data_IF_052031968870
#
_entry.id   IF_052031968870
#
_cell.length_a   1.000
_cell.length_b   1.000
_cell.length_c   1.000
_cell.angle_alpha   90.00
_cell.angle_beta   90.00
_cell.angle_gamma   90.00
#
_symmetry.space_group_name_H-M   'P 1'
#
loop_
_entity.id
_entity.type
_entity.pdbx_description
1 polymer ?
#
# COMPACT_ATOMS: atom_id res chain seq x y z
N UNK A 1 7.47 -0.35 -33.12
CA UNK A 1 8.56 -0.87 -33.85
C UNK A 1 9.38 -0.57 -34.76
N UNK A 2 8.19 -0.48 -36.01
CA UNK A 2 8.50 -0.44 -37.58
C UNK A 2 9.58 0.92 -37.89
N UNK A 3 9.48 1.98 -37.10
CA UNK A 3 9.94 3.09 -37.48
C UNK A 3 11.42 3.09 -36.65
N UNK A 4 11.68 2.44 -35.76
CA UNK A 4 12.80 2.52 -35.52
C UNK A 4 13.73 1.65 -35.65
N UNK A 5 13.72 0.26 -36.53
CA UNK A 5 14.06 -0.60 -38.45
C UNK A 5 14.40 -0.27 -39.06
N UNK A 6 13.16 1.37 -39.57
CA UNK A 6 13.73 1.94 -40.68
C UNK A 6 14.44 2.77 -40.52
N UNK A 7 15.03 3.53 -39.36
CA UNK A 7 15.91 4.60 -39.02
C UNK A 7 17.45 3.88 -38.98
N UNK A 8 17.46 2.72 -38.28
CA UNK A 8 18.47 2.13 -38.14
C UNK A 8 19.19 1.35 -39.39
N UNK A 9 18.26 0.81 -40.09
CA UNK A 9 18.94 0.41 -41.69
C UNK A 9 18.51 1.75 -42.47
N UNK A 10 18.74 3.18 -42.26
CA UNK A 10 18.95 4.02 -43.07
C UNK A 10 20.51 4.42 -42.74
N UNK A 11 20.41 4.67 -41.24
CA UNK A 11 21.76 4.89 -41.24
C UNK A 11 23.30 4.15 -42.10
N UNK A 12 22.65 3.24 -42.98
CA UNK A 12 23.75 2.72 -43.55
C UNK A 12 23.50 2.98 -45.02
N UNK A 13 23.02 3.99 -45.84
CA UNK A 13 22.42 4.82 -47.25
C UNK A 13 22.88 5.75 -47.24
N UNK A 14 22.23 6.67 -46.58
CA UNK A 14 22.16 7.96 -46.70
C UNK A 14 21.63 8.91 -45.53
N UNK A 15 22.71 10.21 -45.47
CA UNK A 15 22.26 11.06 -44.13
C UNK A 15 21.33 11.65 -44.32
N UNK A 16 20.33 12.33 -45.30
CA UNK A 16 19.39 12.60 -45.45
C UNK A 16 17.77 12.12 -45.06
N UNK A 17 17.90 11.03 -46.02
CA UNK A 17 17.03 9.75 -45.43
C UNK A 17 16.80 9.75 -43.66
N UNK A 18 18.20 9.35 -43.12
CA UNK A 18 18.80 8.98 -41.85
C UNK A 18 17.73 9.94 -40.97
N UNK A 19 18.30 11.07 -40.92
CA UNK A 19 17.64 12.65 -40.19
C UNK A 19 16.34 12.41 -40.56
N UNK A 20 15.34 12.79 -41.44
CA UNK A 20 13.74 12.32 -41.17
C UNK A 20 13.37 11.59 -40.82
N UNK A 21 13.87 10.08 -41.01
CA UNK A 21 13.26 8.73 -40.40
C UNK A 21 13.80 8.51 -38.84
N UNK A 22 14.62 9.32 -38.23
CA UNK A 22 15.26 9.82 -37.22
C UNK A 22 13.77 10.46 -35.90
N UNK A 23 13.75 11.77 -36.97
CA UNK A 23 12.24 12.59 -36.44
C UNK A 23 11.12 11.70 -36.24
N UNK A 24 11.10 10.60 -37.08
CA UNK A 24 9.56 9.93 -37.45
C UNK A 24 9.42 9.23 -36.02
N UNK A 25 10.84 8.39 -36.20
CA UNK A 25 11.15 7.80 -35.02
C UNK A 25 10.87 7.82 -33.29
N UNK A 26 11.54 9.38 -33.22
CA UNK A 26 11.42 10.00 -32.30
C UNK A 26 10.43 10.23 -31.77
N UNK A 27 9.63 11.10 -32.77
CA UNK A 27 7.92 11.49 -32.29
C UNK A 27 7.34 10.12 -32.16
N UNK A 28 7.22 9.38 -32.46
CA UNK A 28 6.39 8.03 -32.38
C UNK A 28 6.88 7.32 -31.25
N UNK A 29 7.92 7.39 -30.78
CA UNK A 29 8.52 7.18 -29.59
C UNK A 29 8.56 7.88 -27.77
N UNK A 30 8.05 9.27 -28.53
CA UNK A 30 7.54 10.31 -27.30
C UNK A 30 6.35 9.47 -27.38
N UNK A 31 5.20 9.69 -28.31
CA UNK A 31 3.52 9.37 -28.20
C UNK A 31 3.52 7.99 -27.35
N UNK A 32 4.29 7.04 -27.99
CA UNK A 32 4.51 5.82 -26.95
C UNK A 32 4.56 6.05 -25.45
N UNK A 33 5.57 6.56 -25.16
CA UNK A 33 6.31 7.03 -24.04
C UNK A 33 5.28 7.78 -23.30
N UNK A 34 4.61 8.66 -23.48
CA UNK A 34 3.06 9.44 -23.24
C UNK A 34 2.08 8.64 -23.28
N UNK A 35 1.50 7.41 -23.82
CA UNK A 35 0.71 6.78 -23.52
C UNK A 35 0.98 6.20 -22.22
N UNK A 36 1.99 5.33 -22.39
CA UNK A 36 2.62 4.71 -21.09
C UNK A 36 2.37 4.90 -20.03
N UNK A 37 2.86 6.45 -20.56
CA UNK A 37 2.65 7.19 -18.79
C UNK A 37 1.69 7.23 -18.36
N UNK A 38 0.52 8.09 -19.26
CA UNK A 38 -0.70 8.42 -18.99
C UNK A 38 -1.56 7.20 -18.45
N UNK A 39 -1.07 5.90 -18.95
CA UNK A 39 -2.06 4.80 -18.55
C UNK A 39 -1.99 3.70 -17.00
N UNK A 40 -0.08 4.60 -16.82
CA UNK A 40 0.08 4.17 -15.76
C UNK A 40 0.04 4.79 -14.73
N UNK A 41 -0.20 6.30 -14.90
CA UNK A 41 -1.06 6.94 -13.77
C UNK A 41 -2.60 7.01 -13.74
N UNK A 42 -3.04 6.60 -14.79
CA UNK A 42 -4.45 6.09 -14.66
C UNK A 42 -5.00 5.11 -13.74
N UNK A 43 -4.14 3.87 -14.19
CA UNK A 43 -3.89 2.43 -12.90
C UNK A 43 -3.51 2.96 -11.55
N UNK A 44 -2.60 3.90 -11.22
CA UNK A 44 -2.11 4.11 -10.09
C UNK A 44 -3.28 5.20 -9.32
N UNK A 45 -4.06 5.91 -9.85
CA UNK A 45 -5.23 6.85 -9.28
C UNK A 45 -6.63 5.49 -9.08
N UNK A 46 -6.76 4.79 -10.08
CA UNK A 46 -7.76 3.77 -9.69
C UNK A 46 -7.07 2.83 -8.73
N UNK A 47 -6.27 2.24 -9.02
CA UNK A 47 -5.72 1.55 -7.47
C UNK A 47 -5.90 2.43 -5.99
N UNK A 48 -5.77 3.74 -6.04
CA UNK A 48 -5.61 4.45 -4.87
C UNK A 48 -7.07 4.45 -4.69
N UNK A 49 -8.02 5.02 -5.61
CA UNK A 49 -9.59 4.63 -5.44
C UNK A 49 -10.10 3.62 -4.97
N UNK A 50 -9.65 2.44 -5.05
CA UNK A 50 -10.22 1.14 -4.71
C UNK A 50 -9.47 0.68 -3.12
N UNK A 51 -8.81 1.32 -2.60
CA UNK A 51 -8.00 1.46 -0.96
C UNK A 51 -9.63 2.03 -0.23
N UNK A 52 -10.01 2.76 -0.61
CA UNK A 52 -11.57 3.17 0.26
C UNK A 52 -12.10 1.92 0.52
N UNK A 53 -12.42 1.35 -0.63
CA UNK A 53 -13.59 0.21 -1.29
C UNK A 53 -13.59 -1.26 -0.45
N UNK A 54 -11.43 -1.30 -0.65
CA UNK A 54 -11.34 -2.80 -0.24
C UNK A 54 -9.95 -2.92 -0.12
N UNK A 55 -9.61 -2.41 1.47
CA UNK A 55 -8.41 -2.03 2.13
C UNK A 55 -7.47 -3.37 2.17
N UNK A 56 -8.35 -4.64 2.00
CA UNK A 56 -7.33 -5.75 1.83
C UNK A 56 -6.98 -6.43 1.07
N UNK A 57 -7.80 -5.20 -0.41
CA UNK A 57 -7.66 -6.71 -1.78
C UNK A 57 -6.73 -6.00 -2.12
N UNK A 58 -6.63 -6.00 -4.10
CA UNK A 58 -5.66 -5.31 -4.40
C UNK A 58 -4.20 -4.14 -4.17
N UNK A 59 -5.21 -3.19 -3.65
CA UNK A 59 -4.10 -2.11 -3.05
C UNK A 59 -3.05 -2.87 -1.98
N UNK A 60 -3.61 -3.68 -1.35
CA UNK A 60 -2.93 -4.35 -0.57
C UNK A 60 -1.74 -5.20 -0.78
N UNK A 61 -2.59 -5.98 -1.27
CA UNK A 61 -1.40 -7.30 -1.91
C UNK A 61 -0.53 -6.58 -2.81
N UNK A 62 -0.54 -5.43 -3.40
CA UNK A 62 0.34 -5.34 -4.49
C UNK A 62 1.41 -4.44 -3.15
N UNK A 63 1.21 -3.64 -2.56
CA UNK A 63 1.77 -2.93 -1.46
C UNK A 63 3.07 -4.36 -0.85
N UNK A 64 2.17 -5.37 -0.13
CA UNK A 64 2.48 -6.80 0.55
C UNK A 64 3.47 -7.29 -0.20
N UNK A 65 3.35 -7.44 -1.75
CA UNK A 65 4.26 -8.22 -2.52
C UNK A 65 5.36 -7.05 -2.70
N UNK A 66 5.55 -6.31 -2.74
CA UNK A 66 6.44 -4.98 -2.94
C UNK A 66 7.56 -4.98 -1.93
N UNK A 67 7.24 -4.97 -0.82
CA UNK A 67 7.57 -4.85 1.05
C UNK A 67 8.21 -6.56 0.69
N UNK A 68 7.38 -7.57 0.41
CA UNK A 68 8.26 -8.47 0.55
C UNK A 68 9.26 -8.94 -0.44
N UNK A 69 9.14 -8.39 -1.50
CA UNK A 69 10.12 -8.39 -2.71
C UNK A 69 11.70 -7.73 -2.76
N UNK A 70 11.45 -7.03 -1.56
CA UNK A 70 12.58 -5.65 -0.92
C UNK A 70 13.73 -6.88 -0.07
N UNK A 71 15.57 -6.75 -0.57
CA UNK A 71 15.76 -7.14 0.32
C UNK A 71 15.75 -7.09 1.71
N UNK A 72 15.92 -8.07 2.48
CA UNK A 72 15.63 -7.92 3.56
C UNK A 72 16.73 -7.41 4.91
N UNK A 73 16.97 -6.56 4.00
CA UNK A 73 18.01 -5.43 4.58
C UNK A 73 17.20 -4.41 5.25
N UNK A 74 17.01 -5.09 6.38
CA UNK A 74 16.67 -4.02 7.08
C UNK A 74 14.92 -4.27 8.16
N UNK A 75 14.85 -5.39 7.83
CA UNK A 75 13.49 -6.26 8.53
C UNK A 75 13.76 -7.61 9.26
N UNK A 76 15.06 -7.55 9.31
CA UNK A 76 15.11 -8.82 10.43
C UNK A 76 13.88 -8.58 11.45
N UNK A 77 13.36 -9.33 11.90
CA UNK A 77 12.44 -9.59 13.33
C UNK A 77 14.04 -9.68 14.39
N UNK A 78 13.62 -8.37 15.10
CA UNK A 78 14.85 -7.67 16.20
C UNK A 78 15.05 -9.32 16.88
N UNK A 79 16.64 -9.89 16.45
CA UNK A 79 16.80 -11.61 17.15
C UNK A 79 17.66 -10.82 18.56
N UNK A 80 18.19 -9.64 18.83
CA UNK A 80 18.47 -9.45 20.01
C UNK A 80 17.40 -9.16 21.23
N UNK A 81 17.77 -9.76 22.01
CA UNK A 81 16.79 -10.13 23.36
C UNK A 81 16.38 -8.42 23.89
N UNK A 82 17.55 -7.23 24.11
CA UNK A 82 17.18 -6.91 24.77
C UNK A 82 16.29 -5.32 23.82
N UNK A 83 16.45 -5.94 22.50
CA UNK A 83 15.28 -5.15 21.32
C UNK A 83 14.15 -4.80 21.46
N UNK A 84 13.63 -6.94 21.90
CA UNK A 84 12.44 -7.38 21.74
C UNK A 84 11.95 -7.01 23.44
N UNK A 85 12.59 -7.03 24.31
CA UNK A 85 12.24 -6.95 25.51
C UNK A 85 11.52 -5.12 25.59
N UNK A 86 12.45 -4.23 25.01
CA UNK A 86 12.47 -2.82 25.00
C UNK A 86 10.97 -2.78 23.91
N UNK A 87 10.20 -3.37 22.62
CA UNK A 87 9.61 -3.74 21.95
C UNK A 87 8.04 -4.38 22.92
N UNK A 88 7.91 -4.80 23.73
CA UNK A 88 7.36 -6.06 24.45
C UNK A 88 7.14 -4.87 25.23
N UNK A 89 7.85 -4.71 26.45
CA UNK A 89 7.54 -3.54 27.20
C UNK A 89 6.51 -2.38 26.57
N UNK A 90 7.30 -1.70 25.50
CA UNK A 90 6.67 -0.27 24.98
C UNK A 90 4.61 -0.67 24.07
N UNK A 91 4.93 -2.16 24.02
CA UNK A 91 3.78 -2.70 23.05
C UNK A 91 2.56 -3.27 23.71
N UNK A 92 3.28 -3.60 24.93
CA UNK A 92 1.97 -4.21 26.32
C UNK A 92 3.11 -4.01 27.33
N UNK A 93 2.66 -2.52 27.48
CA UNK A 93 2.75 -2.05 29.17
C UNK A 93 2.22 -2.98 29.88
N UNK A 94 2.88 -3.45 31.30
CA UNK A 94 2.18 -3.72 32.40
C UNK A 94 0.83 -3.46 32.93
N UNK A 95 -0.64 -4.08 33.04
CA UNK A 95 -1.32 -3.39 33.22
C UNK A 95 -1.29 -3.90 34.78
N UNK A 96 -1.90 -3.16 35.79
CA UNK A 96 -2.24 -3.47 36.85
C UNK A 96 -2.73 -5.13 37.04
N UNK A 97 -2.50 -5.93 38.10
CA UNK A 97 -3.34 -7.37 38.15
C UNK A 97 -4.85 -6.89 38.32
N UNK A 98 -5.66 -7.47 37.16
CA UNK A 98 -6.79 -7.44 37.45
C UNK A 98 -7.50 -9.21 38.68
N UNK A 99 -8.44 -8.68 39.46
CA UNK A 99 -8.74 -9.47 40.82
C UNK A 99 -8.94 -10.57 39.38
N UNK A 100 -8.50 -11.74 39.52
CA UNK A 100 -9.32 -12.84 38.59
C UNK A 100 -10.44 -13.05 38.92
N UNK A 101 -11.27 -12.96 38.40
CA UNK A 101 -12.53 -13.28 38.17
C UNK A 101 -13.22 -14.87 38.02
N UNK A 102 -13.49 -14.58 39.58
CA UNK A 102 -13.87 -16.43 39.73
C UNK A 102 -15.13 -16.48 39.38
N UNK A 103 -15.90 -17.42 39.17
CA UNK A 103 -17.14 -17.29 38.84
C UNK A 103 -17.92 -17.39 40.07
N UNK A 104 -17.37 -18.15 41.01
CA UNK A 104 -18.37 -18.19 42.03
C UNK A 104 -17.99 -16.61 43.63
N UNK A 105 -17.03 -16.02 42.76
CA UNK A 105 -17.36 -14.52 43.27
C UNK A 105 -18.79 -13.64 42.91
N UNK A 106 -19.34 -13.95 44.19
CA UNK A 106 -20.98 -13.66 43.84
C UNK A 106 -21.35 -12.97 42.96
N UNK A 107 -22.72 -12.98 42.45
CA UNK A 107 -23.64 -11.69 41.60
C UNK A 107 -23.13 -10.70 42.01
N UNK A 108 -22.07 -10.48 40.93
CA UNK A 108 -22.18 -8.81 41.02
C UNK A 108 -23.58 -8.25 40.38
N UNK A 109 -24.23 -7.25 41.30
CA UNK A 109 -25.34 -6.70 40.55
C UNK A 109 -24.57 -5.59 39.41
N UNK A 110 -24.52 -6.03 38.32
CA UNK A 110 -23.94 -5.92 37.31
C UNK A 110 -25.81 -4.49 36.88
N UNK A 111 -25.85 -3.10 36.98
CA UNK A 111 -26.42 -2.04 36.53
C UNK A 111 -27.08 -2.59 35.06
N UNK A 112 -28.06 -2.76 34.94
CA UNK A 112 -28.83 -2.49 33.37
C UNK A 112 -28.46 -1.77 33.18
N UNK A 113 -28.16 -2.05 31.36
CA UNK A 113 -27.37 -0.62 30.60
C UNK A 113 -29.41 -0.14 30.42
N UNK A 114 -28.60 1.37 30.44
CA UNK A 114 -30.30 2.46 30.59
C UNK A 114 -30.19 3.07 29.06
N UNK A 115 -31.09 3.14 28.73
CA UNK A 115 -31.47 4.44 27.60
C UNK A 115 -30.74 5.40 27.31
N UNK A 116 -30.86 6.00 27.88
CA UNK A 116 -29.80 7.25 27.62
C UNK A 116 -28.26 6.63 27.85
N UNK A 117 -27.71 5.88 28.17
CA UNK A 117 -26.45 5.02 27.51
C UNK A 117 -26.30 5.09 26.27
N UNK A 118 -27.41 3.71 26.10
CA UNK A 118 -27.49 3.83 24.60
C UNK A 118 -27.31 5.02 23.88
N UNK A 119 -28.38 6.02 23.91
CA UNK A 119 -28.45 7.17 23.11
C UNK A 119 -27.50 8.15 23.30
N UNK A 120 -26.58 8.00 24.44
CA UNK A 120 -25.29 8.62 24.36
C UNK A 120 -23.79 7.91 23.82
N UNK A 121 -23.91 6.68 23.00
CA UNK A 121 -23.10 5.75 22.40
C UNK A 121 -23.58 6.32 21.16
N UNK A 122 -24.92 6.18 20.53
CA UNK A 122 -25.38 6.63 19.49
C UNK A 122 -24.66 7.62 18.90
N UNK A 123 -25.18 8.43 19.39
CA UNK A 123 -24.28 9.90 19.11
C UNK A 123 -22.40 9.79 19.07
N UNK A 124 -21.76 9.51 19.70
CA UNK A 124 -20.55 9.37 19.19
C UNK A 124 -20.22 8.41 18.18
N UNK A 125 -21.27 7.50 17.27
CA UNK A 125 -20.76 6.94 16.19
C UNK A 125 -21.52 7.48 15.28
N UNK A 126 -22.32 9.08 15.12
CA UNK A 126 -22.61 9.50 14.04
C UNK A 126 -21.39 11.15 13.87
N UNK A 127 -20.30 11.06 14.34
CA UNK A 127 -19.00 11.87 14.54
C UNK A 127 -18.26 11.36 13.50
#
# INVERSE_FOLDING_TARGET
FKTRRQHQRARKRDRASTEELGRVYEEKRRLLKNAINSSKRECWRELCAKVDRDPWGRPYKTAMHRIKSLPRVGVATPTCHDMLHRIVVHLFPEKPERPDYHPEDGEVDIPGVTVEQVMKACCRLQE
#
